data_IF_416021235386
#
_entry.id   IF_416021235386
#
_cell.length_a   1.000
_cell.length_b   1.000
_cell.length_c   1.000
_cell.angle_alpha   90.00
_cell.angle_beta   90.00
_cell.angle_gamma   90.00
#
_symmetry.space_group_name_H-M   'P 1'
#
loop_
_entity.id
_entity.type
_entity.pdbx_description
1 polymer ?
#
# COMPACT_ATOMS: atom_id res chain seq x y z
N UNK A 1 43.94 40.43 81.05
CA UNK A 1 44.47 38.80 80.00
C UNK A 1 43.31 37.73 80.46
N UNK A 2 42.48 37.08 79.23
CA UNK A 2 42.05 37.41 78.10
C UNK A 2 40.86 37.31 77.83
N UNK A 3 40.22 37.55 77.02
CA UNK A 3 38.88 37.22 76.85
C UNK A 3 38.68 35.85 75.59
N UNK A 4 37.74 35.29 76.14
CA UNK A 4 37.47 34.05 75.84
C UNK A 4 35.71 34.61 74.90
N UNK A 5 36.01 34.46 73.64
CA UNK A 5 34.92 34.66 73.20
C UNK A 5 34.55 33.26 72.31
N UNK A 6 33.65 32.29 72.80
CA UNK A 6 33.07 31.25 72.52
C UNK A 6 32.57 32.06 71.29
N UNK A 7 32.70 31.55 69.87
CA UNK A 7 31.88 31.60 68.77
C UNK A 7 30.72 29.71 68.45
N UNK A 8 29.72 30.60 68.49
CA UNK A 8 28.73 29.69 68.05
C UNK A 8 29.15 29.37 66.71
N UNK A 9 28.79 28.00 66.10
CA UNK A 9 28.83 27.82 64.71
C UNK A 9 27.41 27.60 64.29
N UNK A 10 27.18 28.40 63.51
CA UNK A 10 25.72 28.48 62.71
C UNK A 10 26.14 27.32 61.45
N UNK A 11 25.51 26.57 62.02
CA UNK A 11 24.92 25.42 61.33
C UNK A 11 24.11 25.78 60.19
N UNK A 12 24.39 26.23 58.80
CA UNK A 12 24.18 26.57 57.55
C UNK A 12 23.84 25.29 56.93
N UNK A 13 22.72 24.56 57.24
CA UNK A 13 22.07 23.68 55.81
C UNK A 13 22.21 24.06 54.47
N UNK A 14 23.19 23.46 53.70
CA UNK A 14 22.86 23.23 52.45
C UNK A 14 21.89 22.54 52.03
N UNK A 15 20.63 23.29 51.82
CA UNK A 15 19.76 22.27 50.85
C UNK A 15 19.87 22.61 49.80
N UNK A 16 20.91 21.29 49.24
CA UNK A 16 20.76 21.15 47.79
C UNK A 16 19.24 20.67 47.42
N UNK A 17 18.80 21.65 46.85
CA UNK A 17 17.84 21.94 45.92
C UNK A 17 18.23 20.45 45.02
N UNK A 18 17.68 19.35 44.98
CA UNK A 18 17.70 18.63 43.56
C UNK A 18 17.16 19.33 42.82
N UNK A 19 17.47 19.78 41.76
CA UNK A 19 17.54 20.87 40.45
C UNK A 19 16.89 19.30 39.43
N UNK A 20 15.07 19.10 39.66
CA UNK A 20 14.59 17.91 38.79
C UNK A 20 15.53 18.24 37.39
N UNK A 21 15.96 17.48 36.76
CA UNK A 21 16.64 18.01 35.40
C UNK A 21 15.44 18.56 34.57
N UNK A 22 15.25 19.71 33.96
CA UNK A 22 14.86 20.19 33.17
C UNK A 22 14.08 19.62 32.10
N UNK A 23 13.55 19.12 31.49
CA UNK A 23 12.93 18.75 29.86
C UNK A 23 13.61 19.43 29.22
N UNK A 24 13.73 20.48 29.08
CA UNK A 24 14.83 21.48 28.33
C UNK A 24 16.29 21.06 27.76
N UNK A 25 16.96 21.00 29.90
CA UNK A 25 18.17 20.75 29.77
C UNK A 25 18.57 19.10 28.95
N UNK A 26 17.61 18.00 29.26
CA UNK A 26 17.79 16.96 29.06
C UNK A 26 17.23 17.32 27.15
N UNK A 27 16.70 17.28 26.74
CA UNK A 27 16.52 17.92 25.17
C UNK A 27 17.86 18.33 24.38
N UNK A 28 18.55 19.48 24.75
CA UNK A 28 19.56 20.05 24.61
C UNK A 28 20.63 19.51 24.95
N UNK A 29 21.02 18.46 26.01
CA UNK A 29 21.84 17.43 25.77
C UNK A 29 21.83 16.64 25.04
N UNK A 30 20.84 16.58 24.00
CA UNK A 30 20.46 15.20 22.91
C UNK A 30 20.69 16.12 21.90
N UNK A 31 20.41 17.60 21.79
CA UNK A 31 20.08 18.52 19.87
C UNK A 31 21.40 19.22 20.29
N UNK A 32 22.63 19.12 21.05
CA UNK A 32 23.09 20.35 20.98
C UNK A 32 24.78 19.12 21.00
N UNK A 33 24.49 17.68 21.14
CA UNK A 33 25.77 16.67 21.03
C UNK A 33 26.23 16.74 19.70
N UNK A 34 27.86 16.97 20.10
CA UNK A 34 29.15 17.27 18.85
C UNK A 34 28.53 16.33 17.59
N UNK A 35 27.48 15.24 17.19
CA UNK A 35 27.26 14.22 16.38
C UNK A 35 25.90 15.27 15.37
N UNK A 36 25.66 16.18 16.24
CA UNK A 36 24.60 17.00 15.64
C UNK A 36 24.71 18.25 15.38
N UNK A 37 25.74 19.17 15.44
CA UNK A 37 26.60 20.20 15.06
C UNK A 37 25.66 20.48 14.00
N UNK A 38 25.94 19.66 12.41
CA UNK A 38 25.12 20.53 11.16
C UNK A 38 23.82 20.11 11.40
N UNK A 39 23.06 19.53 12.36
CA UNK A 39 21.46 19.69 12.43
C UNK A 39 20.71 20.66 12.53
N UNK A 40 19.62 20.66 12.30
CA UNK A 40 18.32 21.87 12.41
C UNK A 40 17.59 21.12 13.31
N UNK A 41 17.03 21.38 14.67
CA UNK A 41 16.05 20.86 14.76
C UNK A 41 14.86 21.54 14.80
N UNK A 42 12.83 21.31 14.62
CA UNK A 42 12.41 21.60 14.76
C UNK A 42 11.61 20.95 15.80
N UNK A 43 11.36 21.48 17.31
CA UNK A 43 10.34 20.56 18.22
C UNK A 43 9.35 21.22 19.13
N UNK A 44 7.99 20.26 18.90
CA UNK A 44 7.15 21.54 19.83
C UNK A 44 6.40 20.12 20.72
N UNK A 45 6.30 20.14 21.77
CA UNK A 45 5.80 19.40 23.26
C UNK A 45 4.97 19.82 23.50
N UNK A 46 3.32 19.54 23.38
CA UNK A 46 1.92 20.07 24.05
C UNK A 46 1.13 18.96 24.90
N UNK A 47 1.00 19.52 25.80
CA UNK A 47 0.29 18.64 26.68
C UNK A 47 -1.09 18.09 26.33
N UNK A 48 -1.76 17.15 25.71
CA UNK A 48 -2.63 16.90 25.21
C UNK A 48 -4.35 17.32 25.85
N UNK A 49 -4.10 17.44 27.30
CA UNK A 49 -5.33 17.56 27.89
C UNK A 49 -5.38 19.09 27.65
N UNK A 50 -4.45 19.91 28.27
CA UNK A 50 -4.64 21.34 28.58
C UNK A 50 -3.79 22.47 27.54
N UNK A 51 -3.41 21.54 25.85
CA UNK A 51 -3.13 22.26 25.25
C UNK A 51 -1.81 23.45 25.60
N UNK A 52 -1.30 23.39 26.50
CA UNK A 52 0.00 24.08 26.79
C UNK A 52 0.89 23.52 25.99
N UNK A 53 2.14 24.02 25.62
CA UNK A 53 3.20 24.12 24.94
C UNK A 53 4.11 23.71 26.76
N UNK A 54 5.03 22.70 26.42
CA UNK A 54 5.53 22.59 27.40
C UNK A 54 7.12 21.98 26.81
N UNK A 55 7.50 22.28 25.83
CA UNK A 55 8.87 22.19 24.90
C UNK A 55 8.27 23.11 23.69
N UNK A 56 9.59 24.02 23.22
CA UNK A 56 9.22 24.41 21.48
C UNK A 56 11.14 24.86 21.65
N UNK A 57 11.20 24.27 20.10
CA UNK A 57 12.16 24.67 19.28
C UNK A 57 12.33 25.02 17.91
N UNK A 58 12.21 26.16 17.39
CA UNK A 58 11.95 26.02 16.00
C UNK A 58 10.63 25.95 15.30
N UNK A 59 9.63 26.32 16.34
CA UNK A 59 8.25 25.92 16.30
C UNK A 59 7.48 26.11 14.68
N UNK A 60 7.88 27.17 14.28
CA UNK A 60 7.64 28.25 12.82
C UNK A 60 8.63 28.04 11.91
N UNK A 61 9.62 27.24 11.98
CA UNK A 61 10.48 26.72 10.76
C UNK A 61 9.69 25.84 9.94
N UNK A 62 10.52 25.91 8.72
CA UNK A 62 9.78 24.71 7.48
C UNK A 62 11.32 24.03 7.96
N UNK A 63 10.68 23.13 7.80
CA UNK A 63 11.31 21.41 7.91
C UNK A 63 11.22 20.63 6.30
N UNK A 64 11.77 19.68 5.86
CA UNK A 64 11.27 18.39 5.07
C UNK A 64 10.98 17.33 5.98
N UNK A 65 9.16 17.50 5.84
CA UNK A 65 8.49 16.59 6.75
C UNK A 65 9.48 14.99 6.88
N UNK A 66 9.32 14.62 5.69
CA UNK A 66 9.83 12.96 4.90
C UNK A 66 7.98 12.82 5.20
N UNK A 67 7.85 11.09 5.55
CA UNK A 67 6.66 10.62 5.55
C UNK A 67 5.93 11.05 6.90
N UNK A 68 6.09 12.00 7.50
CA UNK A 68 5.30 12.58 8.40
C UNK A 68 4.29 13.53 7.70
N UNK A 69 4.57 13.89 6.69
CA UNK A 69 3.27 14.47 5.50
C UNK A 69 2.39 13.23 5.72
N UNK A 70 2.34 12.06 5.73
CA UNK A 70 1.12 11.20 5.43
C UNK A 70 0.09 11.57 6.73
N UNK A 71 0.19 12.12 7.75
CA UNK A 71 0.13 12.71 8.65
C UNK A 71 -1.47 13.72 8.18
N UNK A 72 -1.41 14.27 7.22
CA UNK A 72 -2.21 15.46 6.75
C UNK A 72 -3.05 14.43 5.88
N UNK A 73 -2.97 14.13 5.10
CA UNK A 73 -3.57 13.02 3.89
C UNK A 73 -4.59 11.90 4.60
N UNK A 74 -3.68 11.14 5.68
CA UNK A 74 -4.87 10.34 6.38
C UNK A 74 -5.83 11.19 6.88
N UNK A 75 -5.20 12.24 7.66
CA UNK A 75 -5.99 12.97 8.59
C UNK A 75 -7.68 13.61 7.98
N UNK A 76 -6.83 14.22 6.77
CA UNK A 76 -7.87 14.64 5.86
C UNK A 76 -9.08 14.05 5.45
N UNK A 77 -8.58 12.24 4.91
CA UNK A 77 -9.47 11.42 4.43
C UNK A 77 -10.00 11.13 5.12
N UNK A 78 -9.68 11.06 6.42
CA UNK A 78 -10.80 10.20 7.49
C UNK A 78 -12.01 12.10 8.17
N UNK A 79 -11.17 13.20 7.86
CA UNK A 79 -12.41 13.88 7.91
C UNK A 79 -13.28 14.16 7.57
N UNK A 80 -13.05 13.93 5.94
CA UNK A 80 -13.89 14.12 4.69
C UNK A 80 -14.92 12.83 4.58
N UNK A 81 -14.61 11.73 4.55
CA UNK A 81 -14.94 10.05 3.68
C UNK A 81 -15.12 9.31 5.39
N UNK A 82 -14.84 9.85 6.83
CA UNK A 82 -15.41 8.87 7.75
C UNK A 82 -14.38 7.42 7.72
N UNK A 83 -14.04 7.47 9.24
CA UNK A 83 -13.40 5.99 9.53
C UNK A 83 -14.22 4.84 9.00
N UNK A 84 -15.79 4.75 9.01
CA UNK A 84 -16.23 3.83 8.36
C UNK A 84 -16.76 3.74 7.26
N UNK A 85 -16.03 4.63 6.20
CA UNK A 85 -16.29 4.90 4.46
C UNK A 85 -15.97 3.70 4.54
N UNK A 86 -16.59 2.55 3.18
CA UNK A 86 -16.35 1.58 2.75
C UNK A 86 -16.13 1.81 1.24
N UNK A 87 -15.46 1.27 0.16
CA UNK A 87 -15.43 1.48 -1.35
C UNK A 87 -16.46 0.64 -1.72
N UNK A 88 -17.27 1.22 -2.68
CA UNK A 88 -18.38 0.01 -3.24
C UNK A 88 -17.31 -0.44 -5.06
N UNK A 89 -16.69 -1.51 -5.16
CA UNK A 89 -16.49 -1.85 -6.60
C UNK A 89 -17.61 -3.02 -7.31
N UNK A 90 -18.57 -2.10 -8.26
CA UNK A 90 -19.26 -2.62 -8.67
C UNK A 90 -18.71 -3.50 -10.51
N UNK A 91 -19.60 -4.49 -10.37
CA UNK A 91 -19.53 -4.94 -12.19
C UNK A 91 -20.82 -4.76 -12.57
N UNK A 92 -20.50 -4.18 -13.91
CA UNK A 92 -21.92 -4.16 -14.49
C UNK A 92 -21.48 -4.99 -15.90
N UNK A 93 -22.87 -5.16 -16.37
CA UNK A 93 -23.11 -5.81 -17.81
C UNK A 93 -23.47 -4.56 -18.37
N UNK A 94 -22.79 -5.04 -20.11
CA UNK A 94 -23.68 -3.94 -21.29
C UNK A 94 -23.62 -5.70 -22.32
N UNK A 95 -25.49 -5.13 -22.67
CA UNK A 95 -25.88 -6.67 -23.97
C UNK A 95 -26.59 -7.66 -22.87
N UNK A 96 -26.93 -8.52 -23.79
CA UNK A 96 -28.28 -9.03 -22.78
C UNK A 96 -27.44 -10.92 -22.74
N UNK A 97 -28.32 -11.31 -21.70
CA UNK A 97 -27.97 -12.54 -21.33
C UNK A 97 -29.01 -13.18 -21.50
N UNK A 98 -28.83 -14.07 -22.50
CA UNK A 98 -29.68 -15.76 -22.77
C UNK A 98 -29.01 -16.75 -22.27
N UNK A 99 -29.60 -17.55 -21.65
CA UNK A 99 -29.08 -18.99 -21.71
C UNK A 99 -28.14 -18.97 -20.50
N UNK A 100 -27.26 -18.36 -19.65
CA UNK A 100 -26.27 -17.53 -18.70
C UNK A 100 -25.06 -17.53 -20.12
N UNK A 101 -25.54 -17.12 -21.13
CA UNK A 101 -24.60 -16.23 -22.26
C UNK A 101 -24.34 -14.45 -21.82
N UNK A 102 -23.75 -14.03 -22.06
CA UNK A 102 -23.90 -12.76 -21.94
C UNK A 102 -23.23 -12.55 -23.49
N UNK A 103 -24.07 -11.88 -24.22
CA UNK A 103 -23.36 -11.89 -25.60
C UNK A 103 -23.35 -9.81 -25.62
N UNK A 104 -21.97 -9.57 -25.02
CA UNK A 104 -21.63 -8.03 -24.39
C UNK A 104 -20.38 -8.18 -23.58
N UNK A 105 -20.37 -6.75 -22.98
CA UNK A 105 -19.04 -6.86 -22.14
C UNK A 105 -19.79 -6.72 -20.60
N UNK A 106 -18.08 -6.90 -20.20
CA UNK A 106 -18.26 -6.82 -18.50
C UNK A 106 -17.93 -5.75 -18.31
N UNK A 107 -18.13 -5.11 -17.43
CA UNK A 107 -17.49 -3.40 -16.51
C UNK A 107 -17.04 -3.52 -15.34
N UNK A 108 -15.66 -3.34 -14.50
CA UNK A 108 -15.78 -3.55 -13.50
C UNK A 108 -15.22 -2.06 -13.06
N UNK A 109 -15.96 -1.54 -11.93
CA UNK A 109 -15.86 0.20 -11.87
C UNK A 109 -14.78 0.57 -11.01
N UNK A 110 -13.51 0.61 -11.47
CA UNK A 110 -12.19 0.97 -10.29
C UNK A 110 -12.65 2.07 -9.44
N UNK A 111 -13.03 1.58 -7.74
CA UNK A 111 -13.42 2.54 -7.18
C UNK A 111 -12.62 3.24 -6.07
N UNK A 112 -11.43 3.01 -6.50
CA UNK A 112 -10.12 3.52 -5.55
C UNK A 112 -9.96 2.73 -3.98
N UNK A 113 -10.49 1.46 -3.92
CA UNK A 113 -10.23 0.69 -2.90
C UNK A 113 -8.58 0.22 -3.07
N UNK A 114 -7.98 0.76 -1.97
CA UNK A 114 -6.62 1.03 -1.50
C UNK A 114 -6.12 -0.36 -0.91
N UNK A 115 -6.78 -1.18 -0.70
CA UNK A 115 -6.92 -2.86 -0.02
C UNK A 115 -7.35 -3.72 -0.92
N UNK A 116 -7.59 -3.83 -2.28
CA UNK A 116 -8.55 -4.64 -3.17
C UNK A 116 -7.66 -5.96 -3.48
N UNK A 117 -8.08 -6.81 -2.80
CA UNK A 117 -7.09 -8.15 -2.88
C UNK A 117 -6.22 -8.75 -1.75
N UNK A 118 -4.79 -7.46 -1.74
CA UNK A 118 -3.67 -8.40 -1.04
C UNK A 118 -3.53 -7.85 0.08
N UNK A 119 -4.58 -7.60 1.13
CA UNK A 119 -4.30 -7.09 2.32
C UNK A 119 -5.53 -7.70 2.80
N UNK A 120 -6.83 -8.36 2.82
CA UNK A 120 -7.38 -9.29 3.07
C UNK A 120 -7.14 -10.16 4.59
N UNK A 121 -7.41 -10.17 6.04
CA UNK A 121 -7.14 -11.07 6.34
C UNK A 121 -8.27 -12.52 6.79
N UNK A 122 -8.07 -13.31 6.82
CA UNK A 122 -8.91 -14.64 7.01
C UNK A 122 -10.05 -14.85 7.98
N UNK A 123 -9.55 -13.87 8.98
CA UNK A 123 -10.68 -13.22 10.25
C UNK A 123 -11.25 -12.17 10.49
N UNK A 124 -11.18 -11.36 9.06
CA UNK A 124 -11.52 -10.01 8.79
C UNK A 124 -10.10 -9.18 9.41
N UNK A 125 -10.52 -7.86 8.39
CA UNK A 125 -9.63 -6.77 8.76
C UNK A 125 -8.41 -6.60 7.51
N UNK A 126 -7.13 -5.89 7.95
CA UNK A 126 -6.40 -5.55 7.08
C UNK A 126 -4.80 -6.23 7.83
N UNK A 127 -4.20 -6.41 6.66
CA UNK A 127 -2.82 -7.55 7.26
C UNK A 127 -1.84 -6.39 6.33
N UNK A 128 -0.86 -5.92 7.05
CA UNK A 128 0.77 -5.70 6.89
C UNK A 128 1.66 -6.42 7.60
N UNK A 129 3.11 -6.20 6.84
CA UNK A 129 4.31 -5.88 7.84
C UNK A 129 4.84 -5.32 8.29
N UNK A 130 6.33 -5.21 8.67
CA UNK A 130 6.78 -4.36 9.96
C UNK A 130 7.75 -3.92 8.55
N UNK A 131 8.40 -4.78 7.71
CA UNK A 131 9.26 -4.98 6.65
C UNK A 131 8.10 -5.25 5.46
N UNK A 132 7.24 -4.65 4.71
CA UNK A 132 6.35 -4.67 3.74
C UNK A 132 7.04 -5.23 2.20
N UNK A 133 6.42 -6.19 1.83
CA UNK A 133 6.82 -6.12 0.38
C UNK A 133 6.20 -5.59 -0.70
N UNK A 134 5.69 -4.38 -0.78
CA UNK A 134 5.52 -3.00 -1.26
C UNK A 134 6.85 -2.54 -1.61
N UNK A 135 8.01 -2.42 -0.59
CA UNK A 135 9.27 -1.97 -0.52
C UNK A 135 10.51 -3.36 -0.96
N UNK A 136 9.93 -4.18 -1.03
CA UNK A 136 10.83 -5.60 -1.50
C UNK A 136 11.94 -4.98 -2.88
N UNK A 137 12.36 -3.96 -3.14
CA UNK A 137 13.00 -3.28 -4.22
C UNK A 137 14.24 -4.55 -4.06
N UNK A 138 15.51 -4.07 -4.92
CA UNK A 138 17.18 -4.10 -5.03
C UNK A 138 17.17 -3.44 -3.67
N UNK A 139 17.74 -4.21 -3.86
CA UNK A 139 19.04 -4.26 -1.94
C UNK A 139 18.48 -4.39 -0.67
N UNK A 140 16.59 -5.02 -1.20
CA UNK A 140 15.94 -5.22 0.58
C UNK A 140 16.19 -6.83 0.61
N UNK A 141 16.70 -7.23 1.81
CA UNK A 141 16.67 -9.12 2.16
C UNK A 141 15.80 -8.99 3.10
N UNK A 142 14.90 -8.40 3.95
CA UNK A 142 14.07 -9.36 5.14
C UNK A 142 12.30 -8.51 4.83
N UNK A 143 12.32 -8.16 3.33
CA UNK A 143 10.58 -8.12 2.70
C UNK A 143 9.99 -9.33 3.28
N UNK A 144 8.52 -8.85 3.89
CA UNK A 144 7.63 -9.93 4.30
C UNK A 144 6.37 -10.19 3.88
N UNK A 145 5.93 -11.59 3.26
CA UNK A 145 4.43 -10.93 2.86
C UNK A 145 3.47 -11.73 3.93
N UNK A 146 2.59 -11.01 3.48
CA UNK A 146 0.96 -11.51 4.32
C UNK A 146 0.45 -12.60 3.73
N UNK A 147 -0.11 -13.37 4.70
CA UNK A 147 -1.13 -14.71 4.40
C UNK A 147 -2.18 -14.60 3.19
N UNK A 148 -2.49 -13.27 2.75
CA UNK A 148 -3.15 -12.63 1.92
C UNK A 148 -3.50 -13.53 0.90
N UNK A 149 -4.84 -13.27 0.26
CA UNK A 149 -4.63 -13.92 -1.33
C UNK A 149 -4.99 -12.60 -1.94
N UNK A 150 -4.04 -12.37 -2.79
CA UNK A 150 -3.34 -11.02 -3.75
C UNK A 150 -5.23 -10.31 -4.39
N UNK A 151 -5.77 -11.94 -4.61
CA UNK A 151 -6.63 -11.92 -5.64
C UNK A 151 -8.02 -12.01 -5.48
N UNK A 152 -8.07 -12.59 -4.11
CA UNK A 152 -9.39 -12.15 -3.04
C UNK A 152 -10.79 -11.49 -3.77
N UNK A 153 -10.47 -9.77 -3.65
CA UNK A 153 -11.68 -9.48 -4.31
C UNK A 153 -12.21 -9.50 -5.64
N UNK A 154 -11.29 -9.56 -6.63
CA UNK A 154 -11.45 -10.23 -8.07
C UNK A 154 -12.09 -11.67 -7.83
N UNK A 155 -11.72 -12.66 -7.17
CA UNK A 155 -11.83 -13.75 -7.30
C UNK A 155 -13.54 -14.20 -6.63
N UNK A 156 -13.90 -12.79 -5.58
CA UNK A 156 -15.47 -12.75 -5.04
C UNK A 156 -15.87 -12.33 -6.08
N UNK A 157 -15.36 -11.01 -6.45
CA UNK A 157 -16.17 -10.97 -7.38
C UNK A 157 -16.72 -11.50 -8.91
N UNK A 158 -15.89 -12.30 -9.38
CA UNK A 158 -16.16 -13.45 -10.28
C UNK A 158 -16.87 -14.17 -9.83
N UNK A 159 -16.91 -15.06 -8.55
CA UNK A 159 -17.75 -15.80 -7.90
C UNK A 159 -19.32 -15.48 -8.64
N UNK A 160 -19.30 -14.33 -8.04
CA UNK A 160 -20.65 -13.93 -7.79
C UNK A 160 -21.22 -13.52 -9.39
N UNK A 161 -20.29 -13.27 -10.80
CA UNK A 161 -20.60 -13.32 -11.71
C UNK A 161 -20.87 -14.40 -11.99
N UNK A 162 -20.39 -15.42 -11.69
CA UNK A 162 -20.35 -16.90 -12.22
C UNK A 162 -22.00 -17.64 -11.85
N UNK A 163 -22.67 -16.81 -11.05
CA UNK A 163 -23.80 -17.26 -10.59
C UNK A 163 -25.02 -17.01 -11.80
N UNK A 164 -25.09 -15.86 -12.44
CA UNK A 164 -25.65 -15.92 -13.61
C UNK A 164 -25.41 -15.96 -14.64
N UNK A 165 -23.74 -15.57 -14.99
CA UNK A 165 -23.01 -15.88 -16.27
C UNK A 165 -22.05 -16.63 -16.45
N UNK A 166 -22.01 -17.81 -17.39
CA UNK A 166 -21.41 -18.74 -17.66
C UNK A 166 -20.66 -18.96 -18.71
N UNK A 167 -20.46 -17.51 -19.67
CA UNK A 167 -19.78 -17.10 -20.40
C UNK A 167 -19.94 -15.87 -20.88
N UNK A 168 -18.83 -15.39 -21.57
CA UNK A 168 -18.82 -13.74 -21.80
C UNK A 168 -18.10 -13.50 -23.32
N UNK A 169 -19.13 -13.15 -24.39
CA UNK A 169 -18.85 -13.10 -25.86
C UNK A 169 -17.45 -11.62 -25.81
N UNK A 170 -18.06 -10.56 -25.18
CA UNK A 170 -17.36 -9.44 -25.25
C UNK A 170 -16.58 -8.95 -24.22
N UNK A 171 -15.79 -8.16 -24.29
CA UNK A 171 -14.46 -7.79 -23.41
C UNK A 171 -15.02 -7.71 -21.90
N UNK A 172 -13.92 -7.60 -21.15
CA UNK A 172 -13.79 -7.14 -19.91
C UNK A 172 -13.18 -5.66 -20.42
N UNK A 173 -13.86 -5.36 -18.94
CA UNK A 173 -12.94 -3.51 -19.13
C UNK A 173 -12.99 -3.38 -17.68
N UNK A 174 -12.13 -2.58 -17.78
CA UNK A 174 -11.91 -1.53 -16.39
C UNK A 174 -12.04 -0.29 -16.33
N UNK A 175 -13.41 0.68 -15.66
CA UNK A 175 -13.92 2.00 -15.90
C UNK A 175 -12.53 2.58 -14.14
N UNK A 176 -11.93 2.79 -15.41
CA UNK A 176 -11.02 3.74 -14.41
C UNK A 176 -11.42 5.65 -14.31
N UNK A 177 -12.55 6.03 -14.15
CA UNK A 177 -12.40 7.37 -15.03
C UNK A 177 -12.74 8.10 -13.74
N UNK A 178 -12.29 7.66 -12.24
CA UNK A 178 -12.57 7.84 -11.07
C UNK A 178 -12.17 9.37 -11.20
N UNK A 179 -10.77 8.86 -11.88
CA UNK A 179 -10.05 10.43 -11.52
C UNK A 179 -8.73 9.90 -12.61
N UNK A 180 -7.78 10.64 -12.83
CA UNK A 180 -7.04 10.83 -14.00
C UNK A 180 -5.62 10.21 -13.32
N UNK A 181 -5.04 9.09 -13.95
CA UNK A 181 -4.11 8.90 -13.07
C UNK A 181 -2.97 9.37 -13.29
N UNK A 182 -2.04 9.52 -12.42
CA UNK A 182 -0.55 10.56 -11.93
C UNK A 182 0.26 9.74 -11.23
N UNK A 183 1.43 10.21 -10.48
CA UNK A 183 2.65 9.50 -9.77
C UNK A 183 2.37 9.78 -8.52
N UNK A 184 2.91 8.66 -7.52
CA UNK A 184 3.20 8.47 -6.23
C UNK A 184 4.40 9.60 -6.09
N UNK A 185 4.47 9.82 -4.77
CA UNK A 185 5.83 10.31 -4.26
C UNK A 185 6.50 9.62 -3.25
N UNK A 186 7.65 9.37 -3.52
CA UNK A 186 8.47 8.44 -2.93
C UNK A 186 9.08 6.99 -3.47
N UNK A 187 9.43 6.03 -2.59
CA UNK A 187 9.87 4.75 -2.78
C UNK A 187 8.57 4.26 -3.39
N UNK A 188 8.48 2.08 -3.89
CA UNK A 188 7.78 1.88 -3.91
C UNK A 188 7.08 2.11 -5.21
N UNK A 189 5.75 1.65 -5.87
CA UNK A 189 4.93 1.46 -7.05
C UNK A 189 4.21 3.31 -7.58
N UNK A 190 5.00 3.15 -8.77
CA UNK A 190 5.02 4.52 -8.82
C UNK A 190 3.93 4.98 -9.47
N UNK A 191 2.75 4.54 -10.18
CA UNK A 191 1.39 4.83 -10.99
C UNK A 191 0.35 4.99 -9.97
N UNK A 192 -0.24 6.07 -9.86
CA UNK A 192 -1.29 6.40 -9.34
C UNK A 192 -2.63 5.98 -10.27
N UNK A 193 -3.64 5.12 -9.72
CA UNK A 193 -4.58 4.89 -10.14
C UNK A 193 -5.75 4.70 -9.70
N UNK A 194 -6.98 4.61 -10.63
CA UNK A 194 -8.51 4.14 -9.29
C UNK A 194 -8.53 2.63 -8.69
N UNK A 195 -7.27 1.87 -9.76
CA UNK A 195 -7.35 0.16 -9.03
C UNK A 195 -6.04 -0.10 -8.66
N UNK A 196 -6.16 -0.88 -7.75
CA UNK A 196 -4.83 -1.28 -6.98
C UNK A 196 -4.98 -2.86 -6.88
N UNK A 197 -4.54 -3.58 -7.37
CA UNK A 197 -4.80 -4.55 -7.25
C UNK A 197 -3.40 -5.56 -6.34
N UNK A 198 -3.20 -6.12 -5.07
CA UNK A 198 -1.69 -6.38 -4.76
C UNK A 198 -0.78 -5.12 -4.53
N UNK A 199 -1.52 -3.73 -4.20
CA UNK A 199 -0.44 -3.04 -4.13
C UNK A 199 -0.18 -2.20 -5.18
N UNK A 200 -0.44 -2.93 -6.51
CA UNK A 200 0.48 -2.57 -8.13
C UNK A 200 1.35 -3.05 -8.16
N UNK A 201 2.11 -4.72 -7.45
CA UNK A 201 3.07 -5.10 -7.12
C UNK A 201 3.09 -6.59 -7.81
N UNK A 202 3.47 -7.37 -8.63
CA UNK A 202 4.21 -8.57 -8.65
C UNK A 202 5.09 -9.00 -7.44
N UNK A 203 4.78 -10.10 -6.78
CA UNK A 203 5.78 -10.41 -5.60
C UNK A 203 6.41 -11.56 -6.38
N UNK A 204 7.85 -12.03 -6.30
CA UNK A 204 8.67 -12.59 -6.54
C UNK A 204 9.10 -13.44 -5.52
N UNK A 205 8.71 -14.43 -4.80
CA UNK A 205 9.14 -15.46 -4.22
C UNK A 205 9.80 -16.60 -4.92
N UNK A 206 11.24 -15.98 -3.90
CA UNK A 206 12.74 -16.68 -4.54
C UNK A 206 13.44 -17.52 -3.76
N UNK A 207 12.79 -19.01 -4.00
CA UNK A 207 13.45 -20.11 -2.66
C UNK A 207 14.91 -20.78 -3.38
N UNK A 208 15.85 -21.00 -2.71
CA UNK A 208 17.34 -21.84 -2.88
C UNK A 208 16.63 -22.68 -3.82
N UNK A 209 17.63 -23.31 -3.98
CA UNK A 209 17.86 -24.83 -4.12
C UNK A 209 17.91 -26.21 -3.24
N UNK A 210 18.33 -27.18 -3.73
CA UNK A 210 18.88 -27.80 -2.91
C UNK A 210 20.50 -27.69 -2.75
N UNK A 211 21.24 -27.24 -3.26
CA UNK A 211 22.41 -27.29 -3.03
C UNK A 211 23.70 -26.08 -3.41
N UNK A 212 24.38 -25.46 -3.03
CA UNK A 212 25.10 -24.73 -4.11
C UNK A 212 25.23 -24.71 -5.50
N UNK A 213 25.00 -23.74 -6.63
CA UNK A 213 25.12 -23.72 -7.86
C UNK A 213 24.00 -24.40 -8.61
N UNK A 214 22.90 -24.83 -7.83
CA UNK A 214 21.61 -24.98 -8.50
C UNK A 214 21.06 -24.15 -8.62
N UNK A 215 19.20 -23.95 -9.92
CA UNK A 215 19.28 -22.96 -10.34
C UNK A 215 18.00 -22.78 -8.98
N UNK A 216 17.68 -21.53 -7.88
CA UNK A 216 16.58 -21.20 -7.60
C UNK A 216 15.13 -21.11 -8.17
N UNK A 217 14.96 -21.73 -6.73
CA UNK A 217 12.99 -21.39 -7.87
C UNK A 217 12.45 -20.34 -7.67
N UNK A 218 11.76 -19.04 -8.52
CA UNK A 218 11.60 -18.09 -8.76
C UNK A 218 9.96 -18.51 -8.75
N UNK A 219 8.50 -17.68 -7.95
CA UNK A 219 7.59 -17.82 -8.49
C UNK A 219 6.82 -16.54 -8.29
N UNK A 220 5.97 -16.09 -9.35
CA UNK A 220 5.23 -14.68 -9.06
C UNK A 220 3.73 -15.21 -7.99
N UNK A 221 3.59 -13.48 -7.42
CA UNK A 221 2.27 -13.80 -6.61
C UNK A 221 1.74 -12.56 -6.77
N UNK A 222 0.47 -12.53 -7.38
CA UNK A 222 -0.10 -13.62 -7.73
C UNK A 222 0.05 -13.83 -9.07
N UNK A 223 0.21 -15.24 -9.51
CA UNK A 223 0.54 -16.42 -10.79
C UNK A 223 -0.37 -15.32 -11.45
N UNK A 224 -0.08 -15.37 -13.38
CA UNK A 224 -0.79 -14.65 -14.41
C UNK A 224 -0.16 -15.35 -15.48
N UNK A 225 -1.06 -15.37 -16.66
CA UNK A 225 -0.43 -15.44 -18.18
C UNK A 225 -0.16 -14.05 -18.74
N UNK A 226 0.10 -12.79 -17.69
CA UNK A 226 -0.34 -11.59 -18.77
C UNK A 226 1.64 -11.21 -18.25
N UNK A 227 1.82 -11.37 -16.89
CA UNK A 227 3.36 -10.77 -16.97
C UNK A 227 4.38 -11.85 -17.42
N UNK A 228 4.96 -11.31 -18.21
CA UNK A 228 6.26 -12.37 -18.35
C UNK A 228 7.18 -11.97 -17.78
N UNK A 229 8.20 -13.22 -16.72
CA UNK A 229 8.84 -13.32 -16.22
C UNK A 229 10.62 -13.90 -16.75
N UNK A 230 11.59 -13.55 -17.25
CA UNK A 230 12.95 -14.32 -17.70
C UNK A 230 13.62 -14.47 -16.25
N UNK A 231 13.59 -15.65 -15.54
CA UNK A 231 14.16 -15.98 -14.33
C UNK A 231 15.46 -16.72 -14.44
N UNK A 232 16.76 -16.30 -14.16
CA UNK A 232 17.86 -16.69 -13.78
C UNK A 232 18.73 -16.54 -12.66
N UNK A 233 18.10 -17.08 -11.57
CA UNK A 233 18.32 -17.15 -10.37
C UNK A 233 19.28 -18.30 -9.54
N UNK A 234 20.27 -18.52 -8.84
CA UNK A 234 21.03 -19.60 -8.50
C UNK A 234 21.73 -19.65 -6.89
N UNK A 235 21.51 -20.73 -6.80
CA UNK A 235 21.69 -20.85 -5.03
C UNK A 235 23.34 -21.03 -5.10
N UNK A 236 23.07 -19.72 -4.05
CA UNK A 236 25.01 -19.10 -3.61
C UNK A 236 25.53 -20.04 -2.45
N UNK A 237 26.36 -19.65 -1.61
CA UNK A 237 27.05 -20.31 -0.14
C UNK A 237 26.07 -20.27 0.71
N UNK A 238 25.90 -21.01 1.58
CA UNK A 238 24.99 -20.74 2.92
C UNK A 238 25.87 -19.74 3.67
N UNK A 239 24.88 -18.68 4.56
CA UNK A 239 25.19 -18.06 5.29
C UNK A 239 25.77 -16.74 4.46
N UNK A 240 25.97 -16.79 2.75
CA UNK A 240 26.08 -15.41 1.93
C UNK A 240 24.86 -14.52 1.83
N UNK A 241 24.91 -13.55 1.59
CA UNK A 241 24.12 -12.07 1.44
C UNK A 241 23.38 -12.68 -0.01
N UNK A 242 21.76 -12.47 0.14
CA UNK A 242 21.42 -12.69 -0.95
C UNK A 242 21.69 -11.19 -2.09
N UNK A 243 21.69 -11.55 -3.08
CA UNK A 243 21.81 -10.30 -4.40
C UNK A 243 21.14 -10.81 -5.30
N UNK A 244 19.68 -9.75 -5.71
CA UNK A 244 18.47 -10.50 -6.76
C UNK A 244 18.55 -9.10 -7.05
N UNK A 245 18.36 -8.71 -8.30
CA UNK A 245 17.80 -7.83 -9.21
C UNK A 245 16.66 -8.19 -9.99
N UNK A 246 16.13 -6.88 -10.01
CA UNK A 246 14.80 -7.05 -10.54
C UNK A 246 14.67 -5.68 -11.55
N UNK A 247 14.89 -5.98 -13.08
CA UNK A 247 15.08 -5.17 -14.44
C UNK A 247 13.90 -5.08 -15.13
N UNK A 248 12.93 -4.06 -15.24
CA UNK A 248 11.96 -4.00 -16.38
C UNK A 248 12.69 -4.15 -17.78
N UNK A 249 11.70 -5.13 -18.49
CA UNK A 249 12.51 -5.05 -20.03
C UNK A 249 11.44 -4.66 -21.11
N UNK A 250 10.60 -4.52 -20.48
CA UNK A 250 9.49 -3.83 -21.08
C UNK A 250 8.01 -3.25 -20.22
N UNK A 251 6.33 -3.21 -20.93
CA UNK A 251 5.56 -3.23 -20.48
C UNK A 251 5.12 -4.37 -20.05
N UNK A 252 5.04 -4.86 -18.69
CA UNK A 252 4.80 -6.70 -18.14
C UNK A 252 5.68 -7.75 -18.59
N UNK A 253 6.77 -6.79 -18.99
CA UNK A 253 8.11 -7.56 -19.24
C UNK A 253 9.49 -7.52 -18.58
N UNK A 254 9.58 -8.68 -17.39
CA UNK A 254 10.77 -8.44 -16.37
C UNK A 254 11.60 -9.39 -16.48
N UNK A 255 13.15 -8.97 -16.28
CA UNK A 255 14.40 -10.35 -16.05
C UNK A 255 14.50 -9.82 -14.32
N UNK A 256 14.55 -11.36 -14.08
CA UNK A 256 15.41 -11.96 -12.50
C UNK A 256 16.87 -12.30 -12.88
N UNK A 257 17.56 -12.06 -12.00
CA UNK A 257 19.21 -12.25 -11.84
C UNK A 257 19.42 -12.34 -10.63
N UNK A 258 20.74 -13.11 -9.97
CA UNK A 258 21.77 -13.21 -9.02
C UNK A 258 21.67 -14.24 -8.45
N UNK A 259 21.33 -14.79 -7.28
CA UNK A 259 21.79 -15.76 -6.37
C UNK A 259 20.75 -15.67 -4.81
N UNK A 260 20.73 -16.15 -4.49
CA UNK A 260 20.05 -16.59 -2.77
C UNK A 260 20.91 -17.73 -2.17
N UNK A 261 20.95 -17.52 -1.08
CA UNK A 261 21.99 -18.23 -0.14
C UNK A 261 21.06 -19.86 0.34
N UNK A 262 21.94 -20.93 -0.03
CA UNK A 262 21.12 -22.36 0.25
C UNK A 262 20.80 -22.35 1.79
N UNK A 263 20.02 -22.73 2.04
CA UNK A 263 19.72 -23.21 3.32
C UNK A 263 18.62 -21.60 3.69
N UNK A 264 18.50 -20.45 3.02
CA UNK A 264 17.58 -19.34 3.47
C UNK A 264 16.48 -19.72 3.58
N UNK A 265 15.46 -18.60 4.50
CA UNK A 265 13.73 -18.50 3.92
C UNK A 265 13.83 -17.70 2.82
N UNK A 266 12.46 -17.80 2.11
CA UNK A 266 12.11 -17.46 0.93
C UNK A 266 12.78 -15.73 0.35
N UNK A 267 13.67 -15.10 0.10
CA UNK A 267 13.88 -14.01 -0.22
C UNK A 267 12.36 -13.32 -1.35
N UNK A 268 12.48 -12.15 -1.10
CA UNK A 268 11.26 -11.80 -1.31
C UNK A 268 11.48 -10.16 -2.71
N UNK A 269 10.96 -10.52 -3.74
CA UNK A 269 11.36 -9.05 -4.38
C UNK A 269 10.13 -8.97 -5.10
N UNK A 270 9.63 -7.42 -5.76
CA UNK A 270 9.10 -6.85 -6.63
C UNK A 270 9.42 -6.59 -7.96
N UNK A 271 8.29 -6.98 -8.78
CA UNK A 271 7.88 -5.85 -10.33
C UNK A 271 6.79 -5.12 -9.77
N UNK A 272 7.45 -3.87 -10.14
CA UNK A 272 6.10 -2.79 -10.03
C UNK A 272 5.34 -2.92 -11.20
N UNK A 273 4.33 -2.72 -11.03
CA UNK A 273 2.92 -2.98 -12.16
C UNK A 273 2.81 -1.27 -12.97
N UNK A 274 3.64 -1.23 -14.18
CA UNK A 274 3.46 0.15 -14.98
C UNK A 274 1.70 0.07 -15.56
N UNK A 275 1.22 -0.57 -15.93
CA UNK A 275 -0.36 -0.73 -16.33
C UNK A 275 -1.04 -0.88 -15.31
N UNK A 276 -1.67 -0.77 -14.38
CA UNK A 276 -2.47 -0.48 -13.39
C UNK A 276 -4.35 -1.63 -13.72
N UNK A 277 -4.90 -0.95 -14.84
CA UNK A 277 -5.74 -0.93 -15.21
C UNK A 277 -5.58 -2.72 -16.25
N UNK A 278 -4.79 -2.76 -17.19
CA UNK A 278 -4.43 -3.47 -18.17
C UNK A 278 -4.11 -5.34 -16.86
N UNK A 279 -3.45 -4.78 -16.24
CA UNK A 279 -3.29 -5.80 -15.00
C UNK A 279 -4.36 -6.15 -14.00
N UNK A 280 -4.97 -5.09 -13.44
CA UNK A 280 -6.47 -5.91 -13.30
C UNK A 280 -7.93 -6.08 -14.19
N UNK A 281 -7.69 -6.03 -15.02
CA UNK A 281 -8.38 -7.13 -16.56
C UNK A 281 -8.09 -7.95 -16.83
N UNK A 282 -6.83 -8.09 -16.82
CA UNK A 282 -5.95 -9.86 -16.81
C UNK A 282 -6.31 -10.94 -16.01
N UNK A 283 -5.87 -9.71 -14.79
CA UNK A 283 -6.27 -10.57 -13.23
C UNK A 283 -7.77 -10.87 -13.42
N UNK A 284 -8.84 -9.99 -13.72
CA UNK A 284 -10.21 -10.55 -13.50
C UNK A 284 -10.78 -11.49 -14.65
N UNK A 285 -10.11 -11.32 -15.83
CA UNK A 285 -10.71 -12.45 -16.50
C UNK A 285 -10.01 -13.40 -16.12
N UNK A 286 -8.73 -13.94 -15.21
CA UNK A 286 -8.30 -14.98 -15.06
C UNK A 286 -9.12 -15.37 -13.86
N UNK A 287 -9.16 -14.47 -12.91
CA UNK A 287 -10.47 -14.97 -12.20
C UNK A 287 -11.68 -15.90 -12.07
N UNK A 288 -12.49 -14.96 -13.79
CA UNK A 288 -13.63 -15.50 -13.83
C UNK A 288 -13.72 -16.60 -14.67
N UNK A 289 -12.40 -16.91 -15.81
CA UNK A 289 -12.12 -18.59 -16.48
C UNK A 289 -11.93 -19.32 -14.88
N UNK A 290 -10.80 -19.10 -13.66
CA UNK A 290 -11.22 -19.79 -12.33
C UNK A 290 -12.44 -20.21 -11.98
N UNK A 291 -13.14 -19.34 -12.01
CA UNK A 291 -14.66 -19.27 -11.49
C UNK A 291 -15.52 -19.96 -12.47
N UNK A 292 -15.10 -20.67 -13.18
CA UNK A 292 -15.87 -21.00 -14.24
C UNK A 292 -16.86 -20.64 -15.52
N UNK A 293 -16.16 -19.36 -15.44
CA UNK A 293 -17.00 -18.56 -16.60
C UNK A 293 -15.99 -18.33 -17.44
N UNK A 294 -16.39 -18.66 -19.19
CA UNK A 294 -15.63 -18.90 -20.29
C UNK A 294 -15.58 -17.28 -20.62
N UNK A 295 -14.23 -16.89 -21.15
CA UNK A 295 -14.05 -15.64 -21.22
C UNK A 295 -13.26 -15.64 -22.18
N UNK A 296 -13.90 -15.10 -23.55
CA UNK A 296 -12.67 -15.53 -25.06
C UNK A 296 -11.76 -14.20 -25.23
N UNK A 297 -12.18 -12.56 -24.58
CA UNK A 297 -11.18 -11.72 -24.59
C UNK A 297 -9.62 -12.07 -24.28
N UNK A 298 -8.86 -11.19 -24.79
CA UNK A 298 -7.42 -11.92 -24.53
C UNK A 298 -6.92 -11.03 -23.38
N UNK A 299 -5.57 -11.25 -22.32
CA UNK A 299 -5.25 -11.12 -21.37
C UNK A 299 -4.27 -9.76 -21.82
N UNK A 300 -4.09 -9.67 -22.71
CA UNK A 300 -3.10 -8.50 -22.91
C UNK A 300 -3.47 -6.91 -22.98
N UNK A 301 -4.53 -7.14 -24.45
CA UNK A 301 -5.11 -6.28 -24.62
C UNK A 301 -7.13 -6.36 -25.56
N UNK A 302 -7.76 -5.11 -24.86
CA UNK A 302 -8.85 -5.00 -25.45
C UNK A 302 -9.14 -5.28 -26.85
N UNK A 303 -9.90 -5.83 -27.72
CA UNK A 303 -10.26 -5.74 -28.98
C UNK A 303 -10.87 -4.34 -29.17
N UNK A 304 -11.92 -3.41 -28.47
CA UNK A 304 -12.58 -2.58 -28.46
C UNK A 304 -12.32 -2.20 -26.86
N UNK A 305 -12.04 -0.58 -26.47
CA UNK A 305 -12.00 -0.54 -24.97
C UNK A 305 -12.80 0.77 -25.35
N UNK A 306 -14.42 0.67 -25.34
CA UNK A 306 -15.63 1.94 -25.52
C UNK A 306 -16.46 1.58 -23.84
N UNK A 307 -16.25 2.35 -23.07
CA UNK A 307 -16.96 2.84 -21.93
C UNK A 307 -18.14 3.72 -22.38
N UNK A 308 -19.26 2.65 -21.57
CA UNK A 308 -20.68 3.39 -21.73
C UNK A 308 -20.65 4.88 -21.41
N UNK A 309 -21.38 6.08 -21.89
CA UNK A 309 -21.21 6.80 -21.23
C UNK A 309 -21.59 7.18 -19.66
N UNK A 310 -21.26 8.23 -18.78
CA UNK A 310 -21.45 8.30 -17.39
C UNK A 310 -22.59 7.97 -16.89
N UNK A 311 -23.57 8.56 -17.95
CA UNK A 311 -25.09 8.58 -17.14
C UNK A 311 -25.59 6.93 -17.84
N UNK A 312 -25.08 6.16 -18.24
CA UNK A 312 -25.29 5.28 -18.92
C UNK A 312 -26.47 3.78 -17.79
N UNK A 313 -27.32 3.67 -17.58
CA UNK A 313 -28.13 2.93 -16.51
C UNK A 313 -27.64 1.15 -16.78
N UNK A 314 -26.73 0.52 -16.53
CA UNK A 314 -26.61 -0.76 -16.78
C UNK A 314 -26.73 -1.91 -15.78
N UNK A 315 -27.27 -3.05 -15.72
CA UNK A 315 -27.55 -3.16 -15.24
C UNK A 315 -26.32 -4.15 -14.14
N UNK A 316 -26.10 -3.89 -12.84
CA UNK A 316 -25.02 -4.68 -11.45
C UNK A 316 -25.70 -5.87 -11.55
N UNK A 317 -24.46 -7.01 -11.66
CA UNK A 317 -23.69 -8.09 -11.74
C UNK A 317 -23.53 -8.72 -10.51
N UNK A 318 -22.31 -7.90 -9.97
CA UNK A 318 -21.59 -7.70 -9.16
C UNK A 318 -21.32 -6.83 -7.92
N UNK A 319 -20.78 -6.63 -6.98
CA UNK A 319 -20.35 -5.52 -5.93
C UNK A 319 -19.35 -6.37 -5.00
N UNK A 320 -17.91 -5.62 -4.70
CA UNK A 320 -17.06 -5.95 -3.45
C UNK A 320 -17.46 -4.59 -2.86
N UNK A 321 -17.13 -5.33 -1.72
CA UNK A 321 -17.27 -3.78 -0.34
C UNK A 321 -15.86 -4.09 0.62
N UNK A 322 -15.00 -2.97 0.16
CA UNK A 322 -13.73 -2.94 0.81
C UNK A 322 -13.89 -3.48 2.65
N UNK A 323 -12.95 -3.03 3.44
CA UNK A 323 -12.75 -3.46 4.89
C UNK A 323 -12.98 -1.29 5.21
N UNK A 324 -13.23 -0.91 5.98
CA UNK A 324 -13.10 0.53 7.11
C UNK A 324 -12.62 1.55 6.25
N UNK A 325 -12.51 2.36 5.76
CA UNK A 325 -11.46 3.44 5.50
C UNK A 325 -10.20 3.43 6.85
N UNK A 326 -10.99 3.03 7.79
CA UNK A 326 -9.78 3.17 9.26
C UNK A 326 -8.87 1.54 9.23
N UNK A 327 -9.11 1.21 8.39
CA UNK A 327 -8.19 -0.32 8.19
C UNK A 327 -6.79 0.34 7.20
N UNK A 328 -7.30 0.99 6.04
CA UNK A 328 -6.48 1.65 5.13
C UNK A 328 -5.64 2.55 5.48
N UNK A 329 -6.22 3.40 6.48
CA UNK A 329 -5.55 4.25 6.79
C UNK A 329 -4.20 4.10 7.66
N UNK A 330 -4.29 2.55 8.93
CA UNK A 330 -3.72 1.96 9.36
C UNK A 330 -2.50 1.45 8.25
N UNK A 331 -2.97 0.92 7.38
CA UNK A 331 -1.35 0.45 6.56
C UNK A 331 -1.04 1.24 6.09
N UNK A 332 -1.74 2.40 5.94
CA UNK A 332 -0.63 3.45 5.53
C UNK A 332 0.33 4.42 6.16
N UNK A 333 -0.17 3.98 7.43
CA UNK A 333 0.42 4.85 8.68
C UNK A 333 1.63 3.50 9.47
N UNK A 334 1.18 2.55 9.12
CA UNK A 334 2.12 1.84 10.02
C UNK A 334 3.18 0.93 8.68
N UNK A 335 2.77 0.87 7.17
CA UNK A 335 3.93 0.82 6.35
C UNK A 335 4.81 1.67 5.77
N UNK A 336 4.20 3.21 6.30
CA UNK A 336 4.20 4.54 5.83
C UNK A 336 4.28 4.31 4.19
N UNK A 337 3.05 3.74 3.98
CA UNK A 337 2.71 2.94 2.01
C UNK A 337 2.51 4.48 1.39
N UNK A 338 3.43 4.88 0.32
CA UNK A 338 3.97 6.08 -0.29
C UNK A 338 2.46 6.35 -1.36
N UNK A 339 1.65 4.68 -2.12
CA UNK A 339 1.04 4.64 -3.08
C UNK A 339 -0.22 5.09 -2.36
N UNK A 340 -0.43 4.40 -1.44
CA UNK A 340 -2.14 4.57 -0.32
C UNK A 340 -2.02 6.54 -0.22
N UNK A 341 -0.60 6.91 -0.02
CA UNK A 341 -0.83 8.32 0.94
C UNK A 341 -0.98 9.06 -0.30
N UNK A 342 -0.40 8.58 -1.54
CA UNK A 342 -0.77 9.43 -3.03
C UNK A 342 -1.86 9.71 -3.14
N UNK A 343 -2.97 8.03 -3.46
CA UNK A 343 -3.71 8.33 -3.57
C UNK A 343 -4.94 8.81 -2.91
N UNK A 344 -5.10 8.57 -1.66
CA UNK A 344 -5.75 9.21 -0.77
C UNK A 344 -6.63 10.96 -1.12
N UNK A 345 -5.65 11.75 -1.45
CA UNK A 345 -5.73 13.84 -1.90
C UNK A 345 -7.06 12.87 -3.23
N UNK A 346 -6.88 12.50 -3.82
CA UNK A 346 -7.51 12.17 -5.08
C UNK A 346 -9.16 11.47 -5.12
N UNK A 347 -9.06 10.55 -3.63
CA UNK A 347 -10.27 9.94 -3.40
C UNK A 347 -10.88 10.92 -2.40
N UNK A 348 -10.53 11.87 -1.75
CA UNK A 348 -11.26 12.60 -1.36
C UNK A 348 -11.78 14.07 -2.11
N UNK A 349 -10.82 14.21 -3.36
CA UNK A 349 -11.86 15.06 -4.30
C UNK A 349 -12.70 14.20 -5.30
N UNK A 350 -13.14 12.97 -5.34
CA UNK A 350 -13.64 12.26 -5.99
C UNK A 350 -14.95 12.11 -5.38
N UNK A 351 -14.88 11.84 -3.72
CA UNK A 351 -15.98 11.53 -3.16
C UNK A 351 -17.01 12.94 -2.92
N UNK A 352 -17.82 12.44 -2.95
CA UNK A 352 -18.95 13.54 -1.95
C UNK A 352 -18.69 13.11 -0.75
N UNK A 353 -18.43 14.11 0.16
CA UNK A 353 -18.57 14.10 1.44
C UNK A 353 -19.91 14.05 2.45
N UNK A 354 -20.65 14.19 1.65
CA UNK A 354 -21.95 14.09 2.47
C UNK A 354 -22.93 13.05 1.96
N UNK A 355 -22.70 12.63 0.63
CA UNK A 355 -22.99 11.40 0.63
C UNK A 355 -22.36 9.93 0.65
N UNK A 356 -21.59 10.00 0.42
CA UNK A 356 -19.94 8.89 -0.15
C UNK A 356 -20.38 8.16 -1.05
N UNK A 357 -20.54 9.12 -2.28
CA UNK A 357 -20.87 8.39 -4.00
C UNK A 357 -19.52 9.25 -4.46
N UNK A 358 -19.20 8.69 -5.76
CA UNK A 358 -18.36 9.71 -6.33
C UNK A 358 -19.55 10.55 -6.96
N UNK A 359 -18.35 11.59 -7.07
CA UNK A 359 -18.90 12.57 -7.25
C UNK A 359 -19.57 12.85 -9.14
N UNK A 360 -19.16 12.13 -9.75
CA UNK A 360 -19.31 11.82 -11.16
C UNK A 360 -20.98 11.10 -11.09
N UNK A 361 -21.53 10.45 -9.88
CA UNK A 361 -22.21 9.26 -10.06
C UNK A 361 -24.02 10.23 -9.26
N UNK A 362 -23.63 11.13 -8.77
CA UNK A 362 -24.41 12.70 -8.51
C UNK A 362 -25.13 13.07 -9.46
N UNK A 363 -26.07 12.65 -9.92
CA UNK A 363 -27.12 13.32 -11.32
C UNK A 363 -27.76 14.80 -10.81
#
# INVERSE_FOLDING_TARGET
MAAIRLALPVLLFWIAAVRADDLADRIRAVTDAPEYKPARWGILVVNCESGKVVYEQNPDKLFLPASVTKLYTCATALAELGPDFRFETPVYRRGEVKDKVLDGDLILVASGDLTFGGRHGKSGGTLFCDNDHTYASNGSSNAQLTESDPLYALDDLAKQVATGIKEVKGEILIDDRLFARTRSSGSGPEIVSPILVNDNVVDLVISPGSKEGDPAYVRMRPETGYIQMDADVRTGKEGSSPHVTVEATGSGQFMVRGRVPAKCDPVVRIYPVDEPNLWARALFIEALRRNGVKVAASLYRPRRFDLPGRDARLPRIAEYKSEPLAEAIKVTLKVSHNLYASTLPLLVASYDAKHRLPKTMAG
#
